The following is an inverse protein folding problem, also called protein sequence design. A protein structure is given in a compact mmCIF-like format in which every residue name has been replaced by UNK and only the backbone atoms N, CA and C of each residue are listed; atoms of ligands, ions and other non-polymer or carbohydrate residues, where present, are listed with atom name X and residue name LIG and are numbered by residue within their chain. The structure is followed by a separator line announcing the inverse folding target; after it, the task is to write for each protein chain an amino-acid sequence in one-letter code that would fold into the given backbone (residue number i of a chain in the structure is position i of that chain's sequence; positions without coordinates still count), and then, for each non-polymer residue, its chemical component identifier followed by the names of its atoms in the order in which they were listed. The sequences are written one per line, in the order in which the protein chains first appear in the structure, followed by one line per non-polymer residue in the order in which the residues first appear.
data_IF_085245289067
#
_entry.id   IF_085245289067
#
_cell.length_a   1.000
_cell.length_b   1.000
_cell.length_c   1.000
_cell.angle_alpha   90.00
_cell.angle_beta   90.00
_cell.angle_gamma   90.00
#
_symmetry.space_group_name_H-M   'P 1'
#
loop_
_entity.id
_entity.type
_entity.pdbx_description
1 polymer ?
#
# COMPACT_ATOMS: atom_id res chain seq x y z
N UNK A 1 14.25 5.42 -16.56
CA UNK A 1 13.04 5.31 -15.31
C UNK A 1 12.43 3.91 -16.04
N UNK A 2 12.15 2.50 -15.34
CA UNK A 2 11.11 1.83 -16.23
C UNK A 2 9.48 2.36 -15.61
N UNK A 3 8.46 1.69 -16.62
CA UNK A 3 7.19 2.19 -16.67
C UNK A 3 6.27 0.95 -16.86
N UNK A 4 5.58 0.65 -15.67
CA UNK A 4 4.60 -0.53 -16.25
C UNK A 4 3.31 0.30 -16.56
N UNK A 5 2.48 -0.37 -17.44
CA UNK A 5 0.99 -0.37 -18.04
C UNK A 5 0.22 -0.78 -16.81
N UNK A 6 -0.65 -0.10 -16.00
CA UNK A 6 -1.62 -1.16 -15.17
C UNK A 6 -2.90 -0.40 -15.45
N UNK A 7 -3.77 -1.14 -15.85
CA UNK A 7 -5.43 -0.55 -16.12
C UNK A 7 -5.49 1.04 -16.90
N UNK A 8 -4.35 1.07 -17.89
CA UNK A 8 -4.64 2.12 -18.86
C UNK A 8 -3.94 3.24 -18.06
N UNK A 9 -3.11 3.11 -16.27
CA UNK A 9 -2.44 3.88 -15.99
C UNK A 9 -0.70 4.01 -16.29
N UNK A 10 0.19 4.57 -16.13
CA UNK A 10 1.46 4.24 -16.19
C UNK A 10 2.08 4.42 -14.78
N UNK A 11 2.53 3.04 -13.67
CA UNK A 11 3.46 3.29 -12.95
C UNK A 11 4.45 3.06 -13.27
N UNK A 12 5.27 4.04 -12.84
CA UNK A 12 6.74 4.11 -12.61
C UNK A 12 7.24 3.23 -11.66
N UNK A 13 8.80 2.26 -12.21
CA UNK A 13 9.00 1.42 -11.41
C UNK A 13 10.34 2.33 -11.36
N UNK A 14 10.99 2.09 -9.72
CA UNK A 14 11.98 2.54 -9.17
C UNK A 14 12.86 1.27 -8.53
N UNK A 15 14.11 0.89 -8.98
CA UNK A 15 15.02 -0.19 -8.27
C UNK A 15 15.87 0.73 -7.31
N UNK A 16 16.11 -0.12 -5.79
CA UNK A 16 16.93 0.88 -4.92
C UNK A 16 17.03 -0.12 -4.07
N UNK A 17 18.85 -0.67 -3.83
CA UNK A 17 19.11 -1.68 -2.91
C UNK A 17 18.94 -3.11 -3.95
N UNK A 18 18.35 -3.00 -5.32
CA UNK A 18 18.22 -4.95 -5.83
C UNK A 18 16.39 -4.84 -5.47
N UNK A 19 15.85 -4.19 -4.79
CA UNK A 19 14.66 -4.20 -4.71
C UNK A 19 14.32 -3.29 -5.97
N UNK A 20 12.48 -3.75 -6.34
CA UNK A 20 12.05 -2.94 -7.06
C UNK A 20 10.37 -2.16 -6.31
N UNK A 21 10.71 -0.94 -6.34
CA UNK A 21 9.66 -0.39 -5.93
C UNK A 21 8.57 0.38 -7.16
N UNK A 22 7.44 0.41 -6.93
CA UNK A 22 6.22 1.41 -7.41
C UNK A 22 5.96 2.37 -6.88
N UNK A 23 5.64 3.21 -7.57
CA UNK A 23 5.26 4.53 -7.32
C UNK A 23 3.75 4.53 -6.77
N UNK A 24 3.56 4.59 -5.59
CA UNK A 24 1.85 4.56 -5.21
C UNK A 24 1.45 5.63 -5.64
N UNK A 25 1.59 6.97 -5.49
CA UNK A 25 1.20 8.30 -6.20
C UNK A 25 0.43 7.83 -7.66
N UNK A 26 1.26 7.42 -8.34
CA UNK A 26 0.88 6.72 -10.22
C UNK A 26 -0.47 6.30 -10.20
N UNK A 27 -0.56 4.85 -9.37
CA UNK A 27 -1.46 4.11 -8.80
C UNK A 27 -2.81 4.54 -8.34
N UNK A 28 -2.34 6.24 -7.47
CA UNK A 28 -4.02 6.75 -7.07
C UNK A 28 -4.11 7.61 -7.89
N UNK A 29 -3.61 8.02 -9.14
CA UNK A 29 -3.96 8.51 -10.46
C UNK A 29 -4.77 8.10 -11.32
N UNK A 30 -5.73 7.14 -11.15
CA UNK A 30 -6.05 6.40 -11.77
C UNK A 30 -7.58 6.62 -11.20
N UNK A 31 -7.60 7.31 -9.56
CA UNK A 31 -8.57 7.43 -9.31
C UNK A 31 -9.34 9.24 -9.51
N UNK A 32 -8.12 9.65 -9.06
CA UNK A 32 -8.52 11.58 -9.15
C UNK A 32 -6.52 11.94 -9.13
N UNK A 33 -6.73 13.00 -9.98
CA UNK A 33 -5.57 13.97 -9.94
C UNK A 33 -4.79 14.40 -7.88
N UNK A 34 -5.73 14.31 -7.35
CA UNK A 34 -5.51 14.49 -5.75
C UNK A 34 -5.18 13.50 -4.80
N UNK A 35 -4.07 12.90 -5.46
CA UNK A 35 -3.67 11.46 -4.70
C UNK A 35 -3.54 11.30 -3.28
N UNK A 36 -3.63 12.35 -2.62
CA UNK A 36 -2.98 12.69 -1.02
C UNK A 36 -4.27 12.23 -0.46
N UNK A 37 -5.87 12.16 -0.78
CA UNK A 37 -6.79 12.01 -0.29
C UNK A 37 -7.59 10.86 -0.37
N UNK A 38 -6.95 10.09 -1.60
CA UNK A 38 -7.27 8.40 -1.68
C UNK A 38 -6.29 7.88 -1.46
N UNK A 39 -5.07 8.09 -1.23
CA UNK A 39 -3.60 7.08 -0.27
C UNK A 39 -4.15 7.11 1.17
N UNK A 40 -4.69 8.35 1.84
CA UNK A 40 -5.19 8.90 3.01
C UNK A 40 -6.66 7.62 3.03
N UNK A 41 -7.25 7.63 2.41
CA UNK A 41 -8.09 6.74 2.41
C UNK A 41 -8.16 5.20 2.37
N UNK A 42 -6.99 4.95 1.86
CA UNK A 42 -6.48 3.34 1.33
C UNK A 42 -5.83 2.90 3.50
N UNK A 43 -4.81 4.21 3.56
CA UNK A 43 -4.10 3.45 4.92
C UNK A 43 -5.24 4.00 6.11
N UNK A 44 -6.65 4.61 5.87
CA UNK A 44 -7.69 4.74 7.39
C UNK A 44 -8.50 3.39 6.95
N UNK A 45 -8.64 2.62 5.73
CA UNK A 45 -9.32 1.30 5.30
C UNK A 45 -8.62 -0.07 6.19
N UNK A 46 -9.71 -0.64 7.28
CA UNK A 46 -9.13 -1.71 7.78
C UNK A 46 -8.81 -2.85 6.76
N UNK A 47 -9.74 -3.05 5.26
CA UNK A 47 -9.38 -4.10 4.70
C UNK A 47 -7.73 -4.08 3.97
N UNK A 48 -8.10 -2.78 3.66
CA UNK A 48 -6.91 -2.53 2.56
C UNK A 48 -5.30 -2.82 3.91
N UNK A 49 -5.53 -2.34 5.12
CA UNK A 49 -4.19 -2.77 6.01
C UNK A 49 -4.13 -4.18 5.91
N UNK A 50 -4.89 -4.98 6.17
CA UNK A 50 -5.58 -6.47 6.74
C UNK A 50 -5.01 -7.26 4.89
N UNK A 51 -5.08 -6.38 4.06
CA UNK A 51 -4.99 -6.92 2.96
C UNK A 51 -3.34 -6.76 2.54
N UNK A 52 -2.40 -6.13 2.28
CA UNK A 52 -1.34 -5.73 2.80
C UNK A 52 -0.44 -6.11 3.72
N UNK A 53 -0.94 -6.67 5.08
CA UNK A 53 -0.49 -7.53 6.08
C UNK A 53 -0.40 -8.63 5.74
N UNK A 54 -1.34 -9.63 5.33
CA UNK A 54 -1.23 -10.62 4.49
C UNK A 54 -0.10 -10.71 3.50
N UNK A 55 -0.01 -9.74 2.51
CA UNK A 55 0.84 -9.90 1.45
C UNK A 55 2.20 -9.58 1.87
N UNK A 56 2.32 -8.85 2.78
CA UNK A 56 3.69 -8.56 3.31
C UNK A 56 4.23 -10.09 4.40
N UNK A 57 3.73 -10.60 5.05
CA UNK A 57 3.14 -11.53 5.46
C UNK A 57 3.64 -13.33 4.51
N UNK A 58 3.44 -13.22 3.51
CA UNK A 58 3.72 -13.62 2.21
C UNK A 58 4.99 -13.53 1.45
N UNK A 59 5.31 -12.39 1.50
CA UNK A 59 6.21 -11.78 0.49
C UNK A 59 7.60 -11.53 1.02
N UNK A 60 7.06 -10.95 2.17
CA UNK A 60 8.71 -10.28 2.97
C UNK A 60 9.13 -11.36 4.48
N UNK A 61 10.13 -11.82 3.67
CA UNK A 61 10.75 -12.81 4.62
C UNK A 61 10.91 -12.39 6.20
N UNK A 62 11.52 -10.52 6.40
CA UNK A 62 11.51 -9.76 7.46
C UNK A 62 10.40 -9.33 7.66
N UNK A 63 9.27 -9.89 8.13
CA UNK A 63 8.06 -9.18 8.13
C UNK A 63 7.77 -9.13 9.66
N UNK A 64 7.66 -8.03 10.43
CA UNK A 64 7.77 -7.49 11.93
C UNK A 64 5.77 -7.98 12.13
N UNK A 65 5.31 -8.40 12.95
CA UNK A 65 4.09 -9.11 12.73
C UNK A 65 4.14 -7.87 14.09
N UNK A 66 4.63 -7.98 15.45
CA UNK A 66 4.11 -7.04 16.32
C UNK A 66 4.13 -5.68 15.77
N UNK A 67 5.07 -4.79 15.39
CA UNK A 67 5.05 -3.68 14.82
C UNK A 67 3.87 -3.65 14.21
N UNK A 68 3.51 -4.34 13.24
CA UNK A 68 2.38 -4.41 12.14
C UNK A 68 1.01 -4.43 12.93
N UNK A 69 0.51 -5.21 14.25
CA UNK A 69 -0.19 -4.63 14.84
C UNK A 69 -0.46 -3.76 15.76
N UNK A 70 0.10 -3.01 15.54
CA UNK A 70 -0.43 -1.42 15.66
C UNK A 70 -1.00 -0.48 14.62
N UNK A 71 -1.21 -1.02 13.74
CA UNK A 71 -2.10 -0.39 12.09
C UNK A 71 -3.10 -1.13 12.96
N UNK A 72 -3.33 -1.86 13.90
CA UNK A 72 -4.83 -2.64 13.93
C UNK A 72 -5.60 -1.92 15.30
N UNK A 73 -4.79 -1.99 16.23
CA UNK A 73 -5.06 -1.41 17.41
C UNK A 73 -5.84 -0.45 17.37
N UNK A 74 -5.36 0.88 16.54
CA UNK A 74 -5.46 2.31 16.21
C UNK A 74 -6.98 2.56 16.00
N UNK A 75 -7.76 1.45 15.67
CA UNK A 75 -8.78 1.49 14.94
C UNK A 75 -9.84 1.24 15.61
N UNK A 76 -10.84 1.74 16.17
CA UNK A 76 -12.00 1.93 17.76
C UNK A 76 -12.62 0.44 17.56
N UNK A 77 -12.40 -0.26 18.78
CA UNK A 77 -13.13 -1.28 19.17
C UNK A 77 -14.48 -1.53 18.78
N UNK A 78 -15.51 -0.74 17.97
CA UNK A 78 -16.61 -0.43 17.65
C UNK A 78 -17.27 -0.99 16.94
N UNK A 79 -15.90 -1.93 15.85
CA UNK A 79 -16.81 -2.84 14.65
C UNK A 79 -16.85 -4.45 14.68
N UNK A 80 -17.57 -4.35 15.71
CA UNK A 80 -17.65 -6.09 16.19
C UNK A 80 -19.10 -5.79 15.42
#
# INVERSE_FOLDING_TARGET
MTKINVNNTDVVVVKINNTDYILLTDIAKYKTEDTSAVIGNWMRNRNTIEYLGIWEKLNNPNFKPLEFEGFFCSLPSSAW
#
